data_IF_681537272848
#
_entry.id   IF_681537272848
#
_cell.length_a   1.000
_cell.length_b   1.000
_cell.length_c   1.000
_cell.angle_alpha   90.00
_cell.angle_beta   90.00
_cell.angle_gamma   90.00
#
_symmetry.space_group_name_H-M   'P 1'
#
loop_
_entity.id
_entity.type
_entity.pdbx_description
1 polymer ?
#
# COMPACT_ATOMS: atom_id res chain seq x y z
N UNK A 1 10.73 -8.88 -21.85
CA UNK A 1 9.39 -8.58 -22.19
C UNK A 1 8.78 -7.60 -20.78
N UNK A 2 8.38 -6.81 -20.74
CA UNK A 2 7.34 -6.09 -19.62
C UNK A 2 6.19 -6.26 -19.02
N UNK A 3 6.04 -6.13 -17.95
CA UNK A 3 4.62 -6.03 -17.47
C UNK A 3 3.46 -5.61 -17.89
N UNK A 4 2.44 -6.07 -17.78
CA UNK A 4 1.25 -5.43 -18.54
C UNK A 4 -0.05 -4.72 -17.60
N UNK A 5 -0.58 -3.72 -17.74
CA UNK A 5 -1.47 -3.24 -16.68
C UNK A 5 -2.78 -2.71 -17.47
N UNK A 6 -3.81 -3.75 -16.83
CA UNK A 6 -5.55 -3.26 -16.90
C UNK A 6 -5.71 -2.51 -15.86
N UNK A 7 -6.87 -1.14 -16.30
CA UNK A 7 -6.92 -0.15 -15.90
C UNK A 7 -8.21 0.51 -16.36
N UNK A 8 -8.64 0.51 -15.08
CA UNK A 8 -10.26 0.93 -14.91
C UNK A 8 -10.72 2.63 -16.00
N UNK A 9 -11.89 2.18 -16.55
CA UNK A 9 -11.57 3.68 -17.37
C UNK A 9 -11.95 4.66 -16.83
N UNK A 10 -12.60 4.39 -15.17
CA UNK A 10 -12.47 5.77 -14.30
C UNK A 10 -11.01 6.66 -14.51
N UNK A 11 -10.28 5.87 -14.51
CA UNK A 11 -8.79 6.40 -14.11
C UNK A 11 -8.15 6.77 -15.71
N UNK A 12 -9.01 6.61 -16.58
CA UNK A 12 -8.82 7.41 -17.76
C UNK A 12 -9.12 8.75 -17.92
N UNK A 13 -10.59 8.59 -17.15
CA UNK A 13 -11.11 9.99 -17.53
C UNK A 13 -10.13 10.98 -16.31
N UNK A 14 -10.25 10.38 -15.50
CA UNK A 14 -9.59 10.90 -14.51
C UNK A 14 -8.35 11.42 -14.72
N UNK A 15 -7.46 10.82 -15.49
CA UNK A 15 -5.94 11.00 -16.07
C UNK A 15 -5.61 12.45 -16.96
N UNK A 16 -6.77 12.07 -17.63
CA UNK A 16 -7.38 13.17 -19.16
C UNK A 16 -8.06 14.48 -18.11
N UNK A 17 -8.52 14.63 -17.15
CA UNK A 17 -8.76 15.39 -16.47
C UNK A 17 -7.69 16.71 -16.05
N UNK A 18 -6.80 15.63 -15.70
CA UNK A 18 -4.90 16.27 -14.96
C UNK A 18 -4.79 17.06 -15.95
N UNK A 19 -4.94 16.97 -17.38
CA UNK A 19 -4.09 17.49 -18.69
C UNK A 19 -5.00 18.49 -19.01
N UNK A 20 -5.70 19.09 -18.50
CA UNK A 20 -6.66 20.16 -18.79
C UNK A 20 -5.58 21.57 -17.91
N UNK A 21 -5.35 22.46 -18.64
CA UNK A 21 -4.84 23.54 -18.25
C UNK A 21 -5.26 23.88 -16.88
N UNK A 22 -4.58 23.60 -15.29
CA UNK A 22 -4.86 24.34 -14.21
C UNK A 22 -4.70 25.64 -14.02
N UNK A 23 -6.20 26.80 -13.78
CA UNK A 23 -5.43 27.79 -13.67
C UNK A 23 -4.73 28.15 -12.77
N UNK A 24 -3.65 27.27 -12.15
CA UNK A 24 -2.62 27.52 -11.23
C UNK A 24 -1.36 27.73 -11.80
N UNK A 25 -1.58 27.50 -13.18
CA UNK A 25 -0.21 27.70 -13.85
C UNK A 25 1.23 26.72 -13.68
N UNK A 26 0.68 25.64 -13.28
CA UNK A 26 1.57 24.37 -12.30
C UNK A 26 1.79 23.46 -13.57
N UNK A 27 3.36 23.44 -14.03
CA UNK A 27 4.01 22.83 -15.00
C UNK A 27 3.94 20.91 -14.84
N UNK A 28 3.76 20.50 -13.66
CA UNK A 28 3.57 19.33 -13.87
C UNK A 28 2.89 18.50 -12.72
N UNK A 29 2.10 17.50 -12.40
CA UNK A 29 0.87 16.91 -11.61
C UNK A 29 1.68 15.88 -11.73
N UNK A 30 1.91 14.88 -10.06
CA UNK A 30 2.31 14.22 -9.82
C UNK A 30 1.01 13.32 -9.07
N UNK A 31 1.05 11.68 -9.06
CA UNK A 31 0.38 11.12 -8.01
C UNK A 31 0.76 9.27 -8.15
N UNK A 32 0.00 8.84 -7.41
CA UNK A 32 0.23 7.50 -7.36
C UNK A 32 -1.24 6.72 -7.92
N UNK A 33 -0.21 5.58 -8.17
CA UNK A 33 -1.64 4.62 -9.00
C UNK A 33 -1.92 3.04 -8.19
N UNK A 34 -3.06 2.92 -7.93
CA UNK A 34 -3.26 2.30 -6.45
C UNK A 34 -4.24 0.96 -7.70
N UNK A 35 -3.88 -0.10 -6.67
CA UNK A 35 -4.50 -1.16 -7.71
C UNK A 35 -3.95 -2.71 -6.92
N UNK A 36 -4.06 -3.97 -7.57
CA UNK A 36 -3.90 -5.31 -7.20
C UNK A 36 -2.85 -5.81 -8.55
N UNK A 37 -2.07 -6.85 -8.00
CA UNK A 37 -0.62 -7.23 -8.72
C UNK A 37 -1.13 -8.43 -8.81
N UNK A 38 -0.87 -9.23 -9.84
CA UNK A 38 -1.32 -10.64 -10.15
C UNK A 38 0.29 -11.10 -11.00
N UNK A 39 -0.33 -12.25 -10.69
CA UNK A 39 0.84 -13.14 -11.45
C UNK A 39 1.34 -12.74 -12.83
N UNK A 40 -0.16 -12.28 -13.63
CA UNK A 40 0.25 -12.30 -15.44
C UNK A 40 0.39 -10.67 -15.16
N UNK A 41 -0.65 -9.94 -15.19
CA UNK A 41 -0.94 -8.66 -15.51
C UNK A 41 -1.43 -7.50 -13.90
N UNK A 42 -0.69 -6.78 -13.97
CA UNK A 42 -1.38 -5.78 -12.65
C UNK A 42 -2.76 -5.32 -13.36
N UNK A 43 -3.54 -4.88 -11.98
CA UNK A 43 -4.67 -4.15 -11.89
C UNK A 43 -4.49 -2.38 -11.56
N UNK A 44 -4.96 -1.37 -12.26
CA UNK A 44 -5.11 -0.10 -12.11
C UNK A 44 -6.40 0.12 -11.86
N UNK A 45 -7.12 0.46 -10.22
CA UNK A 45 -7.70 0.51 -10.08
C UNK A 45 -8.24 1.98 -9.85
N UNK A 46 -7.15 2.60 -9.22
CA UNK A 46 -7.17 3.83 -8.90
C UNK A 46 -6.31 4.81 -9.34
N UNK A 47 -6.25 6.01 -9.52
CA UNK A 47 -5.44 6.90 -9.40
C UNK A 47 -5.35 8.30 -8.38
N UNK A 48 -4.55 8.85 -8.08
CA UNK A 48 -5.05 9.93 -6.60
C UNK A 48 -3.54 10.94 -7.20
N UNK A 49 -3.77 12.61 -7.35
CA UNK A 49 -3.09 13.34 -7.64
C UNK A 49 -2.55 13.46 -5.85
N UNK A 50 -1.07 13.65 -6.36
CA UNK A 50 -0.58 14.15 -4.80
C UNK A 50 -1.18 15.54 -5.00
N UNK A 51 -1.57 16.05 -3.44
CA UNK A 51 -2.06 17.48 -2.77
C UNK A 51 -1.02 18.16 -3.04
N UNK A 52 -1.09 19.64 -3.41
CA UNK A 52 -0.12 20.54 -3.50
C UNK A 52 -0.37 21.19 -1.72
N UNK A 53 1.44 21.20 -1.34
CA UNK A 53 1.87 21.62 -0.37
C UNK A 53 1.71 23.08 0.01
N UNK A 54 0.32 23.36 0.70
CA UNK A 54 0.06 24.98 0.79
C UNK A 54 1.42 25.49 1.55
N UNK A 55 2.41 26.32 0.56
CA UNK A 55 3.27 27.45 1.46
C UNK A 55 3.00 28.84 1.65
N UNK A 56 1.82 28.60 2.30
CA UNK A 56 0.87 29.86 2.98
C UNK A 56 1.52 30.90 4.05
N UNK A 57 2.31 30.30 4.42
CA UNK A 57 3.37 30.71 5.97
C UNK A 57 4.61 31.20 5.80
N UNK A 58 5.08 31.63 4.93
CA UNK A 58 6.16 32.15 4.65
C UNK A 58 6.70 33.13 3.67
N UNK A 59 6.41 34.68 3.64
CA UNK A 59 6.62 35.53 3.33
C UNK A 59 7.30 35.32 1.81
N UNK A 60 6.43 35.36 0.52
CA UNK A 60 6.64 35.28 -0.89
C UNK A 60 7.75 36.56 -1.05
N UNK A 61 9.10 36.33 -1.70
CA UNK A 61 8.99 37.59 -2.55
C UNK A 61 8.83 36.64 -4.31
N UNK A 62 8.35 37.76 -4.68
CA UNK A 62 7.49 37.89 -5.54
C UNK A 62 8.61 36.64 -7.08
N UNK A 63 8.11 35.71 -6.92
CA UNK A 63 9.32 34.33 -8.06
C UNK A 63 8.20 34.76 -9.59
N UNK A 64 9.16 35.20 -10.15
CA UNK A 64 9.12 35.05 -11.37
C UNK A 64 8.11 34.04 -12.61
N UNK A 65 7.03 34.41 -12.75
CA UNK A 65 6.35 33.05 -13.80
C UNK A 65 7.69 32.41 -14.58
N UNK A 66 8.55 32.45 -15.06
CA UNK A 66 9.44 31.59 -15.88
C UNK A 66 10.17 30.75 -14.86
N UNK A 67 10.59 30.65 -13.82
CA UNK A 67 10.80 29.62 -12.83
C UNK A 67 10.59 28.15 -12.17
N UNK A 68 8.64 28.24 -12.58
CA UNK A 68 8.66 27.20 -12.56
C UNK A 68 8.53 26.59 -14.15
N UNK A 69 9.38 26.01 -14.71
CA UNK A 69 9.63 24.76 -15.61
C UNK A 69 10.44 24.01 -15.60
N UNK A 70 10.79 24.07 -14.57
CA UNK A 70 12.08 22.76 -13.83
C UNK A 70 11.54 22.10 -12.94
N UNK A 71 11.33 20.28 -13.32
CA UNK A 71 10.81 19.39 -12.18
C UNK A 71 11.66 19.62 -10.36
N UNK A 72 12.78 20.58 -10.82
CA UNK A 72 13.59 20.29 -9.55
C UNK A 72 12.98 20.74 -8.17
N UNK A 73 11.64 20.86 -8.60
CA UNK A 73 11.35 21.42 -6.93
C UNK A 73 9.95 21.01 -7.04
N UNK A 74 10.03 19.47 -7.24
CA UNK A 74 9.58 18.62 -7.14
C UNK A 74 9.70 18.43 -5.95
N UNK A 75 8.57 17.88 -4.49
CA UNK A 75 8.86 17.55 -3.22
C UNK A 75 8.71 16.10 -3.26
N UNK A 76 9.81 15.64 -3.12
CA UNK A 76 9.83 14.13 -3.60
C UNK A 76 9.42 13.63 -2.10
N UNK A 77 9.54 13.91 -0.98
CA UNK A 77 9.46 14.15 0.46
C UNK A 77 8.04 14.17 0.72
N UNK A 78 7.28 14.84 0.26
CA UNK A 78 6.00 15.21 0.15
C UNK A 78 5.26 14.04 -0.71
N UNK A 79 5.71 12.99 -1.84
CA UNK A 79 5.08 12.75 -2.66
C UNK A 79 5.18 10.90 -1.91
N UNK A 80 5.82 10.92 -1.00
CA UNK A 80 6.55 9.93 0.15
C UNK A 80 6.17 9.85 1.05
N UNK A 81 5.26 11.11 1.35
CA UNK A 81 4.65 11.18 2.63
C UNK A 81 3.16 10.97 2.12
N UNK A 82 2.48 11.75 1.03
CA UNK A 82 1.16 11.25 0.84
C UNK A 82 1.65 9.56 0.40
N UNK A 83 2.58 9.15 -0.17
CA UNK A 83 2.20 7.46 -0.50
C UNK A 83 2.05 6.42 0.62
N UNK A 84 2.87 7.35 2.01
CA UNK A 84 2.63 6.93 3.54
C UNK A 84 1.49 6.98 3.90
N UNK A 85 0.65 7.54 3.95
CA UNK A 85 -0.32 8.00 4.01
C UNK A 85 -1.47 7.06 3.61
N UNK A 86 -1.63 7.00 2.04
CA UNK A 86 -2.19 6.10 1.51
C UNK A 86 -2.22 4.80 1.69
N UNK A 87 -0.82 4.64 1.80
CA UNK A 87 -0.66 3.35 2.41
C UNK A 87 -1.29 2.44 3.05
N UNK A 88 -1.76 3.00 4.35
CA UNK A 88 -2.01 2.91 5.49
C UNK A 88 -3.31 3.18 5.53
N UNK A 89 -3.92 3.86 4.48
CA UNK A 89 -5.79 3.79 4.13
C UNK A 89 -6.67 2.84 3.46
N UNK A 90 -5.35 2.20 2.53
CA UNK A 90 -5.58 0.80 1.32
C UNK A 90 -6.38 -0.18 2.43
N UNK A 91 -7.46 -0.93 1.51
CA UNK A 91 -8.01 -2.08 2.12
C UNK A 91 -7.09 -3.37 1.55
N UNK A 92 -7.59 -4.18 2.54
CA UNK A 92 -6.36 -5.70 1.65
C UNK A 92 -6.68 -6.20 0.46
N UNK A 93 -5.91 -6.48 -0.04
CA UNK A 93 -5.73 -6.96 -1.58
C UNK A 93 -5.35 -5.73 -2.46
N UNK A 94 -5.33 -4.48 -1.89
CA UNK A 94 -4.75 -3.63 -2.50
C UNK A 94 -3.71 -3.03 -2.43
N UNK A 95 -2.36 -2.17 -3.14
CA UNK A 95 -1.68 -1.67 -2.76
C UNK A 95 -0.92 -0.69 -4.05
N UNK A 96 -0.26 0.05 -3.80
CA UNK A 96 0.53 0.92 -4.72
C UNK A 96 1.19 0.42 -5.64
N UNK A 97 0.90 0.75 -6.91
CA UNK A 97 1.52 -0.42 -8.32
C UNK A 97 3.01 0.92 -8.45
N UNK A 98 2.67 1.81 -8.38
CA UNK A 98 3.60 2.93 -8.90
C UNK A 98 3.20 4.43 -8.82
N UNK A 99 3.81 5.13 -9.81
CA UNK A 99 3.39 6.55 -9.80
C UNK A 99 3.35 7.07 -10.60
N UNK A 100 2.69 8.31 -11.36
CA UNK A 100 2.54 8.92 -12.54
C UNK A 100 3.23 10.30 -12.33
N UNK A 101 3.18 10.97 -13.62
CA UNK A 101 3.40 11.98 -13.75
C UNK A 101 3.25 13.14 -15.26
N UNK A 102 2.45 13.65 -15.10
CA UNK A 102 1.83 14.61 -15.95
C UNK A 102 2.48 15.88 -16.21
N UNK A 103 3.31 16.04 -17.28
CA UNK A 103 4.02 17.35 -17.84
C UNK A 103 3.93 17.77 -19.01
N UNK A 104 4.11 18.91 -19.44
CA UNK A 104 4.78 19.59 -20.33
C UNK A 104 5.97 18.84 -21.27
N UNK A 105 5.69 19.70 -22.57
CA UNK A 105 6.57 18.82 -24.14
C UNK A 105 8.04 18.92 -23.28
N UNK A 106 7.81 20.13 -23.01
CA UNK A 106 9.76 20.14 -22.36
C UNK A 106 10.12 19.67 -21.44
N UNK A 107 9.55 19.41 -20.50
CA UNK A 107 9.94 18.41 -19.33
C UNK A 107 10.02 16.77 -19.51
N UNK A 108 9.44 16.61 -20.85
CA UNK A 108 9.21 14.93 -21.12
C UNK A 108 10.70 14.15 -21.26
N UNK A 109 12.14 15.08 -21.08
CA UNK A 109 13.35 14.05 -20.76
C UNK A 109 13.60 14.00 -19.73
N UNK A 110 13.78 14.89 -18.66
CA UNK A 110 13.30 14.61 -17.24
C UNK A 110 12.70 13.72 -16.37
N UNK A 111 11.37 13.95 -17.29
CA UNK A 111 10.54 12.79 -16.16
C UNK A 111 10.54 11.62 -15.98
N UNK A 112 11.55 11.04 -16.68
CA UNK A 112 11.72 9.60 -16.48
C UNK A 112 12.52 9.19 -15.39
N UNK A 113 13.90 10.06 -15.78
CA UNK A 113 14.46 10.31 -13.99
C UNK A 113 14.18 10.35 -12.98
N UNK A 114 12.87 11.35 -13.12
CA UNK A 114 12.14 11.65 -12.06
C UNK A 114 10.94 10.54 -11.49
N UNK A 115 10.63 10.20 -12.35
CA UNK A 115 9.51 8.69 -12.41
C UNK A 115 10.27 7.79 -11.77
N UNK A 116 11.78 7.50 -11.92
CA UNK A 116 12.67 6.38 -11.33
C UNK A 116 12.77 7.04 -9.86
N UNK A 117 13.24 7.90 -9.92
CA UNK A 117 13.52 8.73 -7.97
C UNK A 117 12.40 7.92 -7.19
N UNK A 118 11.44 8.44 -7.76
CA UNK A 118 9.70 8.57 -6.99
C UNK A 118 9.44 7.36 -7.07
N UNK A 119 9.82 6.46 -7.70
CA UNK A 119 9.50 5.30 -7.42
C UNK A 119 10.19 4.45 -6.01
N UNK A 120 11.40 4.65 -6.26
CA UNK A 120 12.67 4.12 -5.20
C UNK A 120 12.24 5.15 -3.91
N UNK A 121 11.91 5.88 -3.99
CA UNK A 121 11.71 6.73 -2.54
C UNK A 121 11.01 6.37 -2.20
N UNK A 122 9.40 6.09 -2.81
CA UNK A 122 8.33 5.86 -2.19
C UNK A 122 8.46 4.40 -1.72
N UNK A 123 8.89 3.70 -2.67
CA UNK A 123 8.87 1.85 -2.03
C UNK A 123 9.96 2.22 -0.88
N UNK A 124 10.71 3.14 -0.40
CA UNK A 124 11.38 3.02 0.78
C UNK A 124 10.93 3.13 1.64
N UNK A 125 10.10 4.09 1.50
CA UNK A 125 9.41 5.25 2.45
C UNK A 125 8.22 4.04 3.13
N UNK A 126 7.54 3.46 2.07
CA UNK A 126 6.70 2.31 2.57
C UNK A 126 7.13 1.12 3.00
N UNK A 127 8.29 0.47 2.43
CA UNK A 127 9.20 -0.58 3.14
C UNK A 127 9.70 -0.41 4.94
N UNK A 128 10.11 0.61 5.01
CA UNK A 128 10.45 1.06 6.42
C UNK A 128 9.69 0.15 7.47
N UNK A 129 8.65 0.81 7.11
CA UNK A 129 7.16 0.70 8.12
C UNK A 129 6.74 -0.53 7.95
N UNK A 130 7.04 -1.13 7.44
CA UNK A 130 6.23 -2.86 6.97
C UNK A 130 6.77 -3.96 7.94
N UNK A 131 5.59 -4.82 8.58
CA UNK A 131 5.84 -5.29 9.71
C UNK A 131 6.00 -6.92 9.07
N UNK A 132 6.04 -6.81 8.35
CA UNK A 132 5.99 -8.46 7.27
C UNK A 132 6.94 -8.47 6.33
N UNK A 133 7.91 -9.47 6.17
CA UNK A 133 8.86 -9.40 4.89
C UNK A 133 8.28 -9.87 3.51
N UNK A 134 8.95 -9.06 2.44
CA UNK A 134 8.85 -9.74 1.09
C UNK A 134 8.72 -10.76 1.17
N UNK A 135 8.16 -11.67 0.15
CA UNK A 135 8.36 -13.18 -0.21
C UNK A 135 8.89 -13.12 -1.71
N UNK A 136 9.24 -14.40 -1.68
CA UNK A 136 9.81 -14.54 -3.56
C UNK A 136 8.86 -14.35 -4.32
N UNK A 137 7.35 -14.54 -4.11
CA UNK A 137 6.75 -14.32 -4.28
C UNK A 137 5.72 -13.29 -4.85
N UNK A 138 5.97 -12.33 -4.12
CA UNK A 138 5.76 -10.53 -3.70
C UNK A 138 6.46 -10.05 -5.30
N UNK A 139 4.97 -9.57 -5.69
CA UNK A 139 5.52 -8.41 -7.31
C UNK A 139 6.41 -7.40 -6.52
N UNK A 140 7.64 -6.80 -7.30
CA UNK A 140 8.49 -6.34 -7.15
C UNK A 140 8.82 -5.09 -8.01
N UNK A 141 8.24 -5.35 -9.75
CA UNK A 141 8.19 -4.06 -10.69
C UNK A 141 6.92 -3.30 -10.34
N UNK A 142 7.30 -2.28 -10.45
CA UNK A 142 6.24 -1.01 -9.96
C UNK A 142 6.43 0.11 -11.58
N UNK A 143 5.13 0.59 -11.82
CA UNK A 143 5.00 1.18 -12.89
C UNK A 143 5.26 2.53 -13.08
N UNK A 144 5.51 3.30 -13.88
CA UNK A 144 6.06 4.96 -13.98
C UNK A 144 5.08 4.98 -14.82
N UNK A 145 4.10 6.01 -14.96
CA UNK A 145 3.15 6.34 -16.21
C UNK A 145 3.50 7.61 -16.26
N UNK A 146 4.21 7.99 -17.45
CA UNK A 146 4.58 9.23 -18.13
C UNK A 146 3.32 10.12 -18.92
N UNK A 147 2.88 10.97 -18.84
CA UNK A 147 1.77 11.46 -19.46
C UNK A 147 1.92 13.22 -20.06
N UNK A 148 2.04 13.34 -21.37
CA UNK A 148 2.53 14.53 -22.30
C UNK A 148 1.07 15.60 -22.18
N UNK A 149 1.10 16.31 -21.62
CA UNK A 149 -0.23 17.39 -21.86
C UNK A 149 -0.50 17.74 -23.20
N UNK A 150 -0.18 18.25 -23.98
CA UNK A 150 0.21 18.63 -25.68
C UNK A 150 0.02 17.25 -26.21
N UNK A 151 0.71 16.10 -26.30
CA UNK A 151 0.63 15.10 -27.17
C UNK A 151 -0.60 14.16 -26.85
N UNK A 152 -0.94 14.10 -25.69
CA UNK A 152 -1.80 13.30 -24.88
C UNK A 152 -1.01 11.62 -24.59
N UNK A 153 0.27 11.65 -25.55
CA UNK A 153 1.12 10.38 -25.60
C UNK A 153 1.35 9.53 -23.98
N UNK A 154 1.14 8.65 -23.70
CA UNK A 154 1.06 7.94 -22.50
C UNK A 154 2.64 7.00 -23.10
N UNK A 155 3.58 6.60 -21.77
CA UNK A 155 4.21 6.22 -21.98
C UNK A 155 4.63 5.46 -20.51
N UNK A 156 4.19 4.50 -20.97
CA UNK A 156 4.27 3.31 -19.47
C UNK A 156 5.66 2.69 -19.63
N UNK A 157 6.87 2.50 -18.20
CA UNK A 157 7.58 1.84 -17.68
C UNK A 157 7.48 1.42 -16.41
N UNK A 158 8.08 0.21 -16.19
CA UNK A 158 8.47 -0.57 -14.96
C UNK A 158 9.80 -0.60 -14.66
N UNK A 159 9.79 -0.94 -13.05
CA UNK A 159 10.91 -0.36 -12.13
C UNK A 159 11.08 -1.98 -11.07
N UNK A 160 12.09 -2.92 -11.46
CA UNK A 160 11.84 -3.68 -9.65
C UNK A 160 12.87 -2.99 -9.19
N UNK A 161 11.66 -2.66 -8.55
CA UNK A 161 12.67 -1.88 -6.59
C UNK A 161 13.67 -2.67 -5.65
N UNK A 162 13.95 -4.13 -6.28
CA UNK A 162 14.88 -5.20 -5.22
C UNK A 162 15.90 -4.47 -6.16
N UNK A 163 16.24 -4.23 -7.72
CA UNK A 163 17.50 -3.63 -8.27
C UNK A 163 18.00 -2.25 -8.22
N UNK A 164 18.67 -1.44 -7.33
CA UNK A 164 18.39 -0.09 -7.04
C UNK A 164 18.95 -0.11 -8.93
N UNK A 165 19.52 -0.65 -9.70
CA UNK A 165 20.31 -0.36 -10.42
C UNK A 165 19.12 -0.92 -11.98
N UNK A 166 17.89 -1.37 -11.67
CA UNK A 166 17.02 -1.94 -12.81
C UNK A 166 16.62 -1.11 -13.59
N UNK A 167 16.94 -1.41 -14.85
CA UNK A 167 16.21 -0.81 -15.83
C UNK A 167 15.06 -0.27 -16.39
N UNK A 168 14.68 0.30 -17.31
CA UNK A 168 13.08 1.11 -17.11
C UNK A 168 13.10 -0.09 -18.47
N UNK A 169 11.83 -1.10 -17.42
CA UNK A 169 11.40 -1.69 -18.75
C UNK A 169 9.54 -1.17 -19.49
N UNK A 170 10.06 -1.47 -21.30
CA UNK A 170 8.57 -1.05 -21.38
C UNK A 170 7.35 -2.16 -20.76
N UNK A 171 6.13 -1.55 -20.58
CA UNK A 171 5.15 -2.19 -19.79
C UNK A 171 4.08 -1.51 -20.83
N UNK A 172 2.69 -2.76 -21.34
CA UNK A 172 1.90 -2.53 -21.79
C UNK A 172 0.67 -1.58 -20.89
N UNK A 173 -0.31 -0.88 -21.15
CA UNK A 173 -0.76 -0.19 -20.62
C UNK A 173 -2.26 -0.20 -21.31
N UNK A 174 -3.19 -0.86 -20.63
CA UNK A 174 -4.53 -0.60 -21.55
C UNK A 174 -5.61 -0.66 -20.78
N UNK A 175 -6.56 0.25 -21.25
CA UNK A 175 -7.72 1.01 -20.69
C UNK A 175 -9.08 -0.39 -20.84
N UNK A 176 -9.72 -0.98 -19.83
CA UNK A 176 -10.44 -1.66 -20.03
C UNK A 176 -11.97 -1.51 -19.28
N UNK A 177 -13.35 -1.43 -19.56
CA UNK A 177 -14.35 -1.12 -18.75
C UNK A 177 -14.47 -2.52 -17.60
N UNK A 178 -14.93 -2.06 -16.23
CA UNK A 178 -15.91 -3.02 -15.73
C UNK A 178 -14.68 -3.79 -14.77
N UNK A 179 -13.31 -3.34 -14.49
CA UNK A 179 -12.23 -4.01 -14.37
C UNK A 179 -12.25 -4.12 -12.62
N UNK A 180 -13.09 -3.31 -12.21
CA UNK A 180 -13.53 -3.50 -10.50
C UNK A 180 -14.78 -3.82 -10.55
N UNK A 181 -15.63 -4.23 -11.26
CA UNK A 181 -17.01 -4.73 -10.94
C UNK A 181 -17.64 -5.88 -10.31
N UNK A 182 -16.22 -7.04 -10.95
CA UNK A 182 -16.14 -8.13 -10.47
C UNK A 182 -15.46 -8.90 -9.13
N UNK A 183 -15.08 -7.78 -8.30
CA UNK A 183 -14.31 -7.95 -7.25
C UNK A 183 -14.74 -8.65 -6.00
N UNK A 184 -14.36 -9.67 -5.51
CA UNK A 184 -14.79 -10.48 -4.36
C UNK A 184 -14.01 -9.73 -3.42
N UNK A 185 -15.29 -9.35 -2.19
CA UNK A 185 -14.84 -8.64 -1.00
C UNK A 185 -14.83 -10.02 0.21
N UNK A 186 -13.61 -10.02 0.89
CA UNK A 186 -13.47 -10.87 2.32
C UNK A 186 -13.86 -9.89 4.05
N UNK A 187 -14.57 -10.14 4.24
CA UNK A 187 -14.78 -9.40 5.75
C UNK A 187 -14.24 -10.24 6.52
N UNK A 188 -13.39 -10.06 7.68
CA UNK A 188 -13.14 -10.28 8.59
C UNK A 188 -12.79 -9.69 10.07
N UNK A 189 -13.20 -10.06 11.11
CA UNK A 189 -12.83 -9.67 12.43
C UNK A 189 -11.71 -10.26 13.18
N UNK A 190 -10.74 -9.83 13.78
CA UNK A 190 -9.40 -10.37 14.69
C UNK A 190 -9.36 -10.09 15.93
N UNK A 191 -9.61 -10.61 16.95
CA UNK A 191 -9.37 -10.57 18.44
C UNK A 191 -7.98 -9.98 18.37
N UNK A 192 -7.81 -8.72 19.31
CA UNK A 192 -7.00 -8.38 19.50
C UNK A 192 -6.45 -8.36 21.43
N UNK A 193 -6.07 -9.21 21.59
CA UNK A 193 -5.38 -9.26 23.18
C UNK A 193 -4.00 -9.09 23.14
N UNK A 194 -3.13 -8.16 23.47
CA UNK A 194 -1.52 -7.71 23.69
C UNK A 194 -1.27 -7.45 24.51
N UNK A 195 -0.09 -8.05 25.13
CA UNK A 195 0.55 -7.67 26.46
C UNK A 195 1.94 -7.41 26.07
N UNK A 196 2.00 -5.89 25.88
CA UNK A 196 3.76 -5.53 25.47
C UNK A 196 4.44 -5.14 27.03
N UNK A 197 5.64 -6.09 27.43
CA UNK A 197 6.16 -5.61 28.03
C UNK A 197 7.28 -4.07 27.80
N UNK A 198 7.26 -3.05 28.51
CA UNK A 198 7.94 -2.19 28.64
C UNK A 198 9.49 -2.10 29.74
N UNK A 199 10.56 -2.22 28.96
CA UNK A 199 11.96 -2.61 29.50
C UNK A 199 12.20 -1.39 30.50
N UNK A 200 12.37 -0.36 30.16
CA UNK A 200 13.08 0.90 31.13
C UNK A 200 11.52 1.97 31.40
N UNK A 201 11.37 2.60 32.36
CA UNK A 201 10.91 4.30 32.77
C UNK A 201 11.94 5.09 32.30
N UNK A 202 12.91 5.22 31.58
CA UNK A 202 13.63 6.32 30.90
C UNK A 202 13.42 6.43 29.40
N UNK A 203 12.39 5.87 28.93
CA UNK A 203 11.66 5.82 27.65
C UNK A 203 11.71 7.30 27.25
N UNK A 204 13.04 7.09 25.98
CA UNK A 204 12.05 8.53 24.91
C UNK A 204 11.27 8.27 23.96
N UNK A 205 10.31 8.56 23.28
CA UNK A 205 9.21 8.58 22.56
C UNK A 205 9.90 7.38 21.70
N UNK A 206 11.08 6.91 21.09
CA UNK A 206 11.37 6.24 20.01
C UNK A 206 11.73 4.66 20.90
N UNK A 207 11.93 4.57 22.36
CA UNK A 207 11.79 3.00 22.87
C UNK A 207 10.21 2.65 22.99
N UNK A 208 9.51 3.31 23.29
CA UNK A 208 7.90 2.77 23.33
C UNK A 208 7.47 2.50 21.65
N UNK A 209 8.03 3.35 21.04
CA UNK A 209 7.54 3.41 19.19
C UNK A 209 8.44 1.61 18.94
N UNK A 210 9.79 1.06 19.48
CA UNK A 210 10.57 -0.02 19.39
C UNK A 210 9.79 -1.20 20.68
N UNK A 211 9.24 -0.86 21.40
CA UNK A 211 8.29 -1.74 22.00
C UNK A 211 7.46 -2.07 21.39
N UNK A 212 6.38 -1.11 20.74
CA UNK A 212 5.22 -1.36 20.52
C UNK A 212 5.09 -2.08 19.06
N UNK A 213 6.86 -1.73 18.22
CA UNK A 213 6.72 -2.60 16.86
C UNK A 213 6.82 -4.03 17.13
N UNK A 214 7.56 -4.31 18.07
CA UNK A 214 7.81 -5.96 18.84
C UNK A 214 6.66 -6.29 18.91
N UNK A 215 5.51 -5.70 19.52
CA UNK A 215 4.86 -6.51 20.02
C UNK A 215 3.88 -7.02 18.79
N UNK A 216 3.42 -6.22 18.09
CA UNK A 216 2.71 -6.23 16.67
C UNK A 216 3.53 -6.85 15.89
N UNK A 217 4.69 -6.88 16.08
CA UNK A 217 5.49 -8.14 14.91
C UNK A 217 5.25 -9.52 15.51
N UNK A 218 4.55 -9.98 16.90
CA UNK A 218 4.62 -11.06 17.55
C UNK A 218 3.53 -11.59 17.25
N UNK A 219 2.23 -10.20 17.13
CA UNK A 219 0.77 -10.51 16.92
C UNK A 219 0.47 -10.95 15.03
N UNK A 220 1.50 -10.24 14.29
CA UNK A 220 1.50 -9.80 13.15
C UNK A 220 1.84 -11.67 12.55
N UNK A 221 2.98 -12.60 12.96
CA UNK A 221 3.67 -14.02 13.50
C UNK A 221 1.99 -14.76 13.71
N UNK A 222 1.67 -14.26 14.65
CA UNK A 222 0.59 -15.19 14.90
C UNK A 222 -0.25 -15.23 13.96
N UNK A 223 -0.78 -13.93 13.58
CA UNK A 223 -1.39 -13.77 12.72
C UNK A 223 -1.25 -14.85 11.17
N UNK A 224 -0.54 -14.67 10.92
CA UNK A 224 1.05 -15.50 9.78
C UNK A 224 0.05 -16.83 9.90
N UNK A 225 0.94 -17.81 11.11
CA UNK A 225 0.72 -18.55 11.53
C UNK A 225 -0.75 -19.63 11.47
N UNK A 226 -1.76 -18.48 11.88
CA UNK A 226 -3.13 -18.74 12.22
C UNK A 226 -3.83 -19.88 11.06
N UNK A 227 -5.31 -20.01 11.78
CA UNK A 227 -6.00 -20.85 10.31
C UNK A 227 -6.69 -19.96 10.00
N UNK A 228 -7.09 -19.94 8.82
CA UNK A 228 -8.16 -19.29 8.50
C UNK A 228 -9.45 -19.73 7.65
N UNK A 229 -11.00 -19.18 8.46
CA UNK A 229 -11.86 -20.41 7.55
C UNK A 229 -12.36 -19.13 6.52
N UNK A 230 -13.00 -19.58 5.44
CA UNK A 230 -13.93 -18.72 4.66
C UNK A 230 -15.34 -19.27 4.86
N UNK A 231 -16.31 -18.62 4.95
CA UNK A 231 -17.68 -19.11 4.96
C UNK A 231 -17.85 -20.35 6.36
N UNK A 232 -17.25 -20.06 7.38
CA UNK A 232 -16.98 -21.46 8.46
C UNK A 232 -16.17 -22.75 7.88
N UNK A 233 -15.71 -22.83 6.41
CA UNK A 233 -14.64 -23.79 6.11
C UNK A 233 -13.38 -23.54 6.24
N UNK A 234 -12.40 -24.47 6.67
CA UNK A 234 -11.07 -24.43 6.17
C UNK A 234 -11.08 -25.02 5.13
N UNK A 235 -10.31 -24.20 4.01
CA UNK A 235 -9.85 -24.61 2.72
C UNK A 235 -8.31 -24.59 2.88
N UNK A 236 -7.76 -25.39 1.88
CA UNK A 236 -6.15 -25.83 1.91
C UNK A 236 -5.97 -24.36 1.16
N UNK A 237 -4.49 -23.78 1.21
CA UNK A 237 -3.68 -22.87 1.06
C UNK A 237 -3.84 -22.67 -0.11
N UNK A 238 -3.89 -23.66 -1.35
CA UNK A 238 -3.66 -23.11 -2.51
C UNK A 238 -4.90 -23.48 -3.59
N UNK A 239 -6.55 -23.87 -2.55
CA UNK A 239 -7.56 -23.73 -3.14
C UNK A 239 -7.88 -22.22 -3.86
N UNK A 240 -8.80 -22.06 -4.59
CA UNK A 240 -9.76 -20.92 -5.22
C UNK A 240 -10.54 -20.81 -4.04
N UNK A 241 -10.73 -19.10 -4.02
CA UNK A 241 -11.50 -18.90 -2.83
C UNK A 241 -13.23 -18.96 -3.57
N UNK A 242 -13.34 -19.18 -4.70
CA UNK A 242 -14.39 -19.38 -5.47
C UNK A 242 -14.66 -20.47 -6.59
N UNK A 243 -14.59 -21.49 -5.73
CA UNK A 243 -14.20 -23.35 -7.12
C UNK A 243 -15.63 -23.53 -7.60
N UNK A 244 -15.90 -23.20 -8.83
CA UNK A 244 -16.70 -23.58 -9.28
C UNK A 244 -17.97 -23.20 -10.43
N UNK A 245 -17.41 -21.76 -10.51
CA UNK A 245 -18.13 -21.12 -11.19
C UNK A 245 -18.26 -21.10 -13.27
N UNK A 246 -18.98 -21.49 -13.67
CA UNK A 246 -19.08 -21.83 -14.89
C UNK A 246 -18.50 -20.51 -15.89
N UNK A 247 -17.42 -20.43 -16.90
CA UNK A 247 -16.89 -19.81 -17.24
C UNK A 247 -17.75 -18.62 -18.45
N UNK A 248 -18.88 -18.51 -17.85
CA UNK A 248 -20.12 -17.98 -18.72
C UNK A 248 -21.03 -17.25 -18.38
N UNK A 249 -21.06 -17.06 -16.64
CA UNK A 249 -21.82 -16.38 -15.67
C UNK A 249 -21.52 -14.88 -15.31
N UNK A 250 -22.12 -13.98 -15.72
CA UNK A 250 -21.98 -12.55 -15.32
C UNK A 250 -20.99 -12.58 -14.19
N UNK A 251 -20.18 -11.23 -13.88
CA UNK A 251 -19.49 -11.36 -12.88
C UNK A 251 -20.14 -11.05 -11.77
N UNK A 252 -20.14 -11.48 -10.76
CA UNK A 252 -21.10 -10.70 -9.48
C UNK A 252 -19.96 -10.43 -8.59
N UNK A 253 -19.72 -9.26 -7.84
CA UNK A 253 -19.42 -9.29 -6.59
C UNK A 253 -20.12 -10.21 -5.55
N UNK A 254 -19.39 -11.11 -5.24
CA UNK A 254 -19.52 -11.93 -3.52
C UNK A 254 -18.66 -11.38 -2.43
N UNK A 255 -19.19 -11.42 -1.36
CA UNK A 255 -19.13 -10.89 -0.35
C UNK A 255 -18.81 -12.79 0.65
N UNK A 256 -17.59 -12.71 1.15
CA UNK A 256 -16.99 -13.84 1.89
C UNK A 256 -16.69 -13.39 3.48
N UNK A 257 -17.15 -14.45 4.50
CA UNK A 257 -17.10 -13.89 5.69
C UNK A 257 -15.77 -14.90 5.95
N UNK A 258 -14.47 -13.71 6.19
CA UNK A 258 -13.31 -15.09 6.87
C UNK A 258 -12.89 -14.76 7.98
N UNK A 259 -12.60 -15.89 9.32
CA UNK A 259 -12.69 -15.91 10.70
C UNK A 259 -10.68 -15.88 10.40
N UNK A 260 -9.96 -15.73 11.01
CA UNK A 260 -9.07 -15.53 12.04
C UNK A 260 -8.66 -16.42 12.84
N UNK A 261 -8.19 -17.87 13.32
CA UNK A 261 -7.95 -18.58 14.44
C UNK A 261 -6.38 -18.27 14.65
N UNK A 262 -5.82 -17.34 15.61
CA UNK A 262 -4.84 -17.69 16.08
C UNK A 262 -4.60 -18.47 17.22
N UNK A 263 -3.40 -19.38 16.86
CA UNK A 263 -3.19 -20.23 17.87
C UNK A 263 -3.34 -19.89 18.97
N UNK A 264 -3.96 -20.41 20.26
CA UNK A 264 -3.32 -20.54 21.37
C UNK A 264 -1.76 -20.89 21.53
N UNK A 265 -0.86 -19.93 22.20
CA UNK A 265 0.54 -21.21 22.31
C UNK A 265 0.09 -22.23 22.77
N UNK A 266 0.42 -23.07 22.02
CA UNK A 266 0.51 -24.51 22.76
C UNK A 266 1.28 -24.67 24.43
N UNK A 267 0.44 -25.35 25.50
CA UNK A 267 1.03 -25.38 26.38
C UNK A 267 2.28 -26.70 26.09
N UNK A 268 3.44 -25.89 26.29
CA UNK A 268 5.02 -26.64 25.89
C UNK A 268 4.25 -28.40 26.52
N UNK A 269 3.66 -28.91 25.64
CA UNK A 269 4.07 -30.69 26.16
C UNK A 269 5.51 -30.76 26.10
N UNK A 270 6.10 -30.90 27.73
CA UNK A 270 7.07 -31.44 27.92
C UNK A 270 8.50 -31.38 27.74
N UNK A 271 8.50 -29.29 27.09
CA UNK A 271 9.69 -28.89 26.75
C UNK A 271 10.79 -27.89 28.01
N UNK A 272 10.96 -28.39 29.01
CA UNK A 272 11.78 -27.10 30.01
C UNK A 272 11.61 -25.82 29.40
N UNK A 273 10.61 -25.44 29.94
CA UNK A 273 10.61 -23.89 29.39
C UNK A 273 10.87 -23.53 30.53
N UNK A 274 12.26 -22.70 30.34
CA UNK A 274 13.28 -21.97 30.93
C UNK A 274 12.35 -20.59 30.62
N UNK A 275 11.27 -20.08 31.89
CA UNK A 275 10.86 -18.87 32.15
C UNK A 275 11.72 -17.62 31.66
N UNK A 276 11.73 -17.15 30.56
CA UNK A 276 12.23 -16.09 30.61
C UNK A 276 12.05 -14.53 30.99
N UNK A 277 12.42 -14.63 32.87
CA UNK A 277 12.03 -13.37 33.42
C UNK A 277 12.88 -12.16 33.02
N UNK A 278 11.89 -11.59 32.40
CA UNK A 278 12.63 -9.99 31.92
C UNK A 278 12.09 -9.09 32.82
N UNK A 279 13.29 -8.18 33.48
CA UNK A 279 12.60 -7.05 34.06
C UNK A 279 12.35 -5.97 33.16
N UNK A 280 11.06 -5.36 33.85
CA UNK A 280 10.15 -4.81 32.92
C UNK A 280 9.72 -3.44 33.93
N UNK A 281 9.43 -2.34 32.87
CA UNK A 281 9.47 -1.43 34.10
C UNK A 281 7.55 -0.95 34.06
N UNK A 282 6.89 -1.86 33.18
CA UNK A 282 5.62 -1.44 33.07
C UNK A 282 5.22 -2.79 32.10
N UNK A 283 4.29 -2.40 31.70
CA UNK A 283 3.48 -3.36 30.79
C UNK A 283 2.22 -2.74 30.04
N UNK A 284 2.06 -2.56 29.11
CA UNK A 284 1.00 -1.73 27.81
C UNK A 284 -0.12 -3.31 27.22
N UNK A 285 -1.15 -3.19 27.49
CA UNK A 285 -2.28 -3.74 27.32
C UNK A 285 -2.77 -3.70 26.12
N UNK A 286 -3.07 -4.30 25.04
CA UNK A 286 -3.97 -3.48 24.09
C UNK A 286 -4.63 -4.80 23.43
N UNK A 287 -6.22 -4.35 24.12
CA UNK A 287 -7.57 -5.45 24.01
C UNK A 287 -8.40 -4.91 22.81
N UNK A 288 -8.68 -5.78 22.43
CA UNK A 288 -10.30 -5.06 21.00
C UNK A 288 -10.35 -5.84 20.36
N UNK A 289 -10.98 -5.75 18.75
CA UNK A 289 -11.36 -6.67 17.69
C UNK A 289 -11.13 -5.44 16.54
N UNK A 290 -10.52 -6.02 15.73
CA UNK A 290 -10.12 -5.35 14.44
C UNK A 290 -10.75 -6.48 13.43
N UNK A 291 -11.77 -4.99 12.43
CA UNK A 291 -12.29 -5.58 11.04
C UNK A 291 -11.39 -4.91 10.28
N UNK A 292 -11.32 -6.18 9.37
CA UNK A 292 -10.59 -6.11 8.18
C UNK A 292 -11.39 -6.83 7.08
N UNK A 293 -11.20 -5.77 5.86
CA UNK A 293 -11.39 -5.89 4.51
C UNK A 293 -10.61 -5.78 3.29
N UNK A 294 -11.19 -6.87 2.41
CA UNK A 294 -10.68 -7.03 1.28
C UNK A 294 -10.46 -7.37 0.35
N UNK A 295 -10.26 -6.47 -0.96
CA UNK A 295 -10.78 -7.19 -2.36
C UNK A 295 -9.98 -7.66 -3.15
N UNK A 296 -10.35 -8.81 -3.68
CA UNK A 296 -10.05 -9.90 -4.46
C UNK A 296 -10.94 -9.80 -5.83
N UNK A 297 -9.67 -9.76 -7.14
CA UNK A 297 -10.35 -9.41 -8.50
C UNK A 297 -10.76 -10.55 -9.23
N UNK A 298 -9.76 -11.89 -8.48
CA UNK A 298 -9.64 -13.09 -9.24
C UNK A 298 -10.54 -14.26 -9.22
N UNK A 299 -11.85 -14.99 -9.38
CA UNK A 299 -12.55 -16.05 -8.92
C UNK A 299 -11.23 -17.11 -8.45
N UNK A 300 -9.92 -17.02 -9.22
CA UNK A 300 -8.77 -17.63 -8.76
C UNK A 300 -8.12 -17.54 -7.88
N UNK A 301 -7.97 -16.16 -6.62
CA UNK A 301 -7.10 -15.59 -5.64
C UNK A 301 -7.25 -17.40 -4.86
N UNK A 302 -5.91 -17.23 -4.46
CA UNK A 302 -6.19 -18.91 -3.69
C UNK A 302 -6.56 -18.37 -2.37
N UNK A 303 -6.33 -19.29 -0.91
CA UNK A 303 -6.73 -18.78 0.06
C UNK A 303 -5.78 -18.76 0.38
N UNK A 304 -4.55 -19.02 0.58
CA UNK A 304 -3.07 -18.49 1.36
C UNK A 304 -2.85 -16.72 0.71
N UNK A 305 -2.90 -16.29 -0.46
CA UNK A 305 -2.72 -14.65 -1.07
C UNK A 305 -3.83 -13.70 -0.24
N UNK A 306 -5.16 -14.76 -0.29
CA UNK A 306 -6.27 -13.98 0.74
C UNK A 306 -6.57 -13.62 1.73
N UNK A 307 -6.41 -14.68 2.82
CA UNK A 307 -6.25 -14.96 4.60
C UNK A 307 -5.16 -14.40 4.49
N UNK A 308 -3.72 -14.79 4.21
CA UNK A 308 -2.17 -14.45 4.48
C UNK A 308 -2.14 -13.36 4.13
N UNK A 309 -2.12 -13.22 3.14
CA UNK A 309 -1.48 -12.10 1.86
C UNK A 309 -2.54 -10.86 1.97
N UNK A 310 -3.50 -10.71 1.92
CA UNK A 310 -4.39 -9.85 2.14
C UNK A 310 -5.00 -9.02 3.46
N UNK A 311 -5.91 -9.99 4.12
CA UNK A 311 -6.70 -9.51 5.01
C UNK A 311 -5.43 -9.68 6.37
N UNK A 312 -4.81 -10.63 6.31
CA UNK A 312 -3.79 -10.34 8.07
C UNK A 312 -3.17 -9.03 7.45
N UNK A 313 -2.76 -9.20 6.59
CA UNK A 313 -1.45 -7.66 5.78
C UNK A 313 -2.31 -6.37 6.76
N UNK A 314 -3.41 -6.24 5.85
CA UNK A 314 -4.39 -5.05 6.32
C UNK A 314 -4.58 -5.09 7.84
N UNK A 315 -5.27 -6.33 9.08
CA UNK A 315 -4.98 -6.30 9.89
C UNK A 315 -3.71 -5.55 11.01
N UNK A 316 -2.70 -5.73 10.54
CA UNK A 316 -1.48 -5.35 11.28
C UNK A 316 -1.31 -4.10 10.91
N UNK A 317 -1.41 -3.32 9.46
CA UNK A 317 -1.20 -2.46 9.11
C UNK A 317 -2.09 -1.33 9.50
N UNK A 318 -3.96 -1.59 9.67
CA UNK A 318 -4.63 -0.71 10.11
C UNK A 318 -4.26 -1.05 12.02
N UNK A 319 -3.81 -1.53 12.33
CA UNK A 319 -3.52 -1.55 13.80
C UNK A 319 -2.16 -0.52 14.22
N UNK A 320 -1.33 -0.59 13.34
CA UNK A 320 -0.32 -0.18 13.38
C UNK A 320 -0.60 1.29 12.77
N UNK A 321 -1.62 1.78 12.14
CA UNK A 321 -1.85 3.22 12.05
C UNK A 321 -2.92 3.58 12.71
N UNK A 322 -3.39 3.06 13.78
CA UNK A 322 -3.86 3.64 14.84
C UNK A 322 -3.35 3.80 16.37
N UNK A 323 -1.87 3.16 15.87
CA UNK A 323 -1.21 3.22 17.73
C UNK A 323 0.10 4.58 17.52
N UNK A 324 0.39 4.43 15.75
CA UNK A 324 1.28 5.46 15.17
C UNK A 324 0.59 6.42 15.38
N UNK A 325 0.44 7.71 16.04
CA UNK A 325 -0.13 8.81 16.84
C UNK A 325 0.65 9.86 15.88
N UNK A 326 0.17 10.51 14.56
CA UNK A 326 0.48 11.44 13.58
C UNK A 326 1.74 12.11 14.50
N UNK A 327 2.88 11.89 13.64
CA UNK A 327 3.84 13.11 13.71
C UNK A 327 3.51 14.03 13.70
N UNK A 328 3.97 14.90 14.20
CA UNK A 328 3.39 16.90 13.96
C UNK A 328 1.93 16.95 13.83
N UNK A 329 1.28 16.71 14.96
CA UNK A 329 0.46 18.08 15.45
C UNK A 329 1.50 19.09 16.04
N UNK A 330 1.18 20.36 15.00
CA UNK A 330 2.13 21.61 15.91
C UNK A 330 1.41 21.86 17.23
N UNK A 331 1.70 22.38 18.40
CA UNK A 331 1.53 22.84 19.70
C UNK A 331 0.38 23.59 19.74
N UNK A 332 -0.61 23.48 20.36
CA UNK A 332 -1.32 24.29 20.16
C UNK A 332 -1.00 25.88 20.52
N UNK A 333 -1.42 26.99 19.58
CA UNK A 333 -0.72 28.03 20.05
C UNK A 333 -1.72 28.60 21.23
N UNK A 334 -1.12 28.32 22.48
CA UNK A 334 -1.29 29.40 23.46
C UNK A 334 -1.13 31.42 23.26
#
# INVERSE_FOLDING_TARGET
MGRGYIVENMVEKYLSSLQAPDSTGTSCVTGLLIGQSTSQRDLVALAVRTPQRNTDGQGSPSINRRAWISLDHLDVEWVTEHARQVSRMLPGGLSILGVFLVTVPELSKEAQNILRQLIFAVDKHISKGRLWSLTNEDVTEKVALHICTETRKTVCRTFDIRDPKSSAKPADWKYQLGVCTSWQVLTCSVGLDLLIPVLDMRVLPQDMEKCMKEGLKIWAKQIEVGLCLINGKILADETEIVAGQKKNAKPVQQTFQAQILIPMAEPPSVQTSTVLVKMCSGSLSLKGMVHCRAYLQSNKSRVKDAAKGALGKQCVERLKSRIQCPDKAPPPHQ
#
